data_IF_059325808754
#
_entry.id   IF_059325808754
#
_cell.length_a   1.000
_cell.length_b   1.000
_cell.length_c   1.000
_cell.angle_alpha   90.00
_cell.angle_beta   90.00
_cell.angle_gamma   90.00
#
_symmetry.space_group_name_H-M   'P 1'
#
loop_
_entity.id
_entity.type
_entity.pdbx_description
1 polymer ?
#
# COMPACT_ATOMS: atom_id res chain seq x y z
N UNK A 1 1.03 -33.74 32.59
CA UNK A 1 0.58 -33.47 31.59
C UNK A 1 -0.66 -32.70 31.52
N UNK A 2 -0.89 -31.11 31.60
CA UNK A 2 -1.57 -30.05 31.65
C UNK A 2 -2.34 -30.05 30.24
N UNK A 3 -3.75 -30.90 30.99
CA UNK A 3 -4.62 -30.83 29.48
C UNK A 3 -5.42 -29.51 29.69
N UNK A 4 -4.95 -28.79 28.30
CA UNK A 4 -5.69 -27.20 28.04
C UNK A 4 -7.40 -28.43 27.17
N UNK A 5 -8.78 -27.78 28.08
CA UNK A 5 -9.54 -28.03 27.94
C UNK A 5 -10.38 -26.71 26.90
N UNK A 6 -10.14 -26.92 25.86
CA UNK A 6 -10.75 -25.28 25.00
C UNK A 6 -12.02 -25.47 24.58
N UNK A 7 -12.60 -23.87 25.65
CA UNK A 7 -14.02 -23.82 24.90
C UNK A 7 -14.15 -23.16 23.55
N UNK A 8 -14.89 -23.81 22.88
CA UNK A 8 -15.24 -23.66 21.18
C UNK A 8 -15.95 -22.38 21.05
N UNK A 9 -17.06 -22.63 22.04
CA UNK A 9 -17.71 -21.18 22.38
C UNK A 9 -17.15 -20.02 22.12
N UNK A 10 -16.25 -19.83 23.43
CA UNK A 10 -15.36 -18.98 23.88
C UNK A 10 -14.34 -18.69 23.23
N UNK A 11 -13.59 -19.28 22.17
CA UNK A 11 -12.40 -19.08 21.33
C UNK A 11 -12.84 -18.48 20.15
N UNK A 12 -14.34 -19.07 19.54
CA UNK A 12 -14.71 -18.00 18.56
C UNK A 12 -15.69 -16.92 18.72
N UNK A 13 -15.80 -16.25 20.46
CA UNK A 13 -16.09 -14.99 20.71
C UNK A 13 -15.50 -14.33 20.41
N UNK A 14 -14.37 -14.61 21.36
CA UNK A 14 -12.50 -14.22 21.39
C UNK A 14 -12.41 -13.57 20.21
N UNK A 15 -11.97 -14.71 19.28
CA UNK A 15 -11.22 -14.23 17.75
C UNK A 15 -12.45 -13.40 17.22
N UNK A 16 -13.84 -13.49 17.03
CA UNK A 16 -14.42 -12.37 16.27
C UNK A 16 -14.23 -11.50 17.03
N UNK A 17 -14.57 -11.03 18.27
CA UNK A 17 -14.27 -9.89 18.57
C UNK A 17 -13.17 -8.97 18.41
N UNK A 18 -11.82 -10.00 18.39
CA UNK A 18 -9.99 -9.90 17.96
C UNK A 18 -10.60 -9.09 16.49
N UNK A 19 -10.79 -9.93 15.59
CA UNK A 19 -10.88 -9.43 14.28
C UNK A 19 -11.93 -8.59 13.77
N UNK A 20 -12.73 -8.24 14.64
CA UNK A 20 -13.62 -6.86 15.13
C UNK A 20 -12.90 -5.49 15.53
N UNK A 21 -11.94 -5.95 15.99
CA UNK A 21 -11.16 -4.96 16.84
C UNK A 21 -10.52 -4.64 15.63
N UNK A 22 -10.18 -5.35 15.14
CA UNK A 22 -8.57 -4.65 13.71
C UNK A 22 -9.30 -3.80 13.03
N UNK A 23 -10.41 -4.70 12.45
CA UNK A 23 -11.78 -4.06 10.98
C UNK A 23 -11.49 -2.52 11.32
N UNK A 24 -11.85 -2.39 12.79
CA UNK A 24 -12.56 -1.20 12.98
C UNK A 24 -11.23 0.10 13.49
N UNK A 25 -9.78 -0.55 13.69
CA UNK A 25 -9.05 0.44 14.25
C UNK A 25 -8.04 0.63 12.94
N UNK A 26 -8.05 -0.23 11.97
CA UNK A 26 -7.02 -0.20 10.48
C UNK A 26 -7.50 1.23 10.16
N UNK A 27 -6.22 2.23 9.47
CA UNK A 27 -6.69 2.86 9.23
C UNK A 27 -6.54 2.99 7.73
N UNK A 28 -7.26 4.13 6.74
CA UNK A 28 -7.93 3.84 5.55
C UNK A 28 -6.67 3.84 4.73
N UNK A 29 -6.44 3.62 3.44
CA UNK A 29 -5.47 3.40 2.70
C UNK A 29 -4.73 4.98 2.12
N UNK A 30 -3.79 5.74 2.41
CA UNK A 30 -3.74 6.59 1.80
C UNK A 30 -3.19 6.60 0.57
N UNK A 31 -3.92 7.43 -0.33
CA UNK A 31 -3.65 7.48 -1.81
C UNK A 31 -2.83 8.75 -2.25
N UNK A 32 -1.66 8.49 -2.10
CA UNK A 32 -0.41 9.29 -2.41
C UNK A 32 -0.83 9.71 -3.98
N UNK A 33 -0.58 10.54 -4.26
CA UNK A 33 -0.52 11.34 -5.26
C UNK A 33 1.26 11.72 -5.78
N UNK A 34 2.10 11.34 -6.43
CA UNK A 34 3.34 11.57 -6.44
C UNK A 34 3.40 11.48 -8.00
N UNK A 35 4.40 12.83 -8.55
CA UNK A 35 4.66 13.57 -9.53
C UNK A 35 5.43 12.93 -9.80
N UNK A 36 6.27 12.68 -11.17
CA UNK A 36 7.70 11.69 -11.43
C UNK A 36 8.27 13.62 -11.72
N UNK A 37 9.59 13.13 -10.94
CA UNK A 37 10.90 14.03 -10.59
C UNK A 37 12.23 13.03 -11.16
N UNK A 38 13.05 14.27 -12.08
CA UNK A 38 14.78 14.09 -12.00
C UNK A 38 15.24 12.40 -11.34
N UNK A 39 14.63 12.61 -10.06
CA UNK A 39 15.54 11.93 -8.87
C UNK A 39 14.68 11.10 -8.32
N UNK A 40 13.21 10.38 -9.23
CA UNK A 40 12.31 9.13 -8.92
C UNK A 40 12.07 8.56 -10.27
N UNK A 41 12.09 9.41 -10.74
CA UNK A 41 12.16 8.86 -12.48
C UNK A 41 12.80 7.12 -12.58
N UNK A 42 11.93 6.42 -13.29
CA UNK A 42 12.83 4.66 -13.18
C UNK A 42 12.45 3.90 -11.55
N UNK A 43 12.06 4.78 -10.65
CA UNK A 43 12.13 3.96 -9.34
C UNK A 43 10.56 3.99 -9.07
N UNK A 44 9.50 4.91 -9.72
CA UNK A 44 7.98 4.55 -9.03
C UNK A 44 7.29 4.46 -10.80
N UNK A 45 6.27 3.23 -10.17
CA UNK A 45 5.51 2.93 -11.58
C UNK A 45 4.27 3.50 -11.08
N UNK A 46 3.56 4.58 -12.09
CA UNK A 46 2.70 5.31 -12.27
C UNK A 46 1.17 4.61 -12.46
N UNK A 47 -0.28 4.86 -11.81
CA UNK A 47 -0.96 4.37 -12.56
C UNK A 47 -2.40 5.00 -13.56
N UNK A 48 -2.85 4.60 -14.24
CA UNK A 48 -3.73 6.04 -15.04
C UNK A 48 -5.19 5.82 -14.84
N UNK A 49 -5.72 6.58 -15.17
CA UNK A 49 -7.29 6.49 -14.84
C UNK A 49 -7.95 5.21 -15.48
N UNK A 50 -7.30 4.76 -16.74
CA UNK A 50 -7.75 3.22 -17.36
C UNK A 50 -6.69 2.12 -16.63
N UNK A 51 -6.61 2.13 -15.55
CA UNK A 51 -5.82 1.06 -14.69
C UNK A 51 -4.01 0.66 -15.18
N UNK A 52 -3.76 1.49 -16.23
CA UNK A 52 -2.52 1.28 -17.34
C UNK A 52 -0.95 1.57 -15.95
N UNK A 53 -0.32 0.49 -16.21
CA UNK A 53 1.13 0.77 -15.20
C UNK A 53 2.12 1.49 -16.11
N UNK A 54 2.25 2.25 -16.08
CA UNK A 54 3.76 3.02 -16.70
C UNK A 54 4.92 2.93 -15.73
N UNK A 55 6.14 3.49 -16.43
CA UNK A 55 7.61 4.34 -15.45
C UNK A 55 7.91 5.12 -16.74
N UNK A 56 8.19 6.66 -15.99
CA UNK A 56 8.74 7.28 -16.71
C UNK A 56 10.05 7.42 -16.82
N UNK A 57 11.06 7.38 -17.94
CA UNK A 57 11.97 7.15 -18.33
C UNK A 57 13.26 8.71 -18.54
N UNK A 58 13.76 9.53 -18.03
CA UNK A 58 14.48 11.02 -18.37
C UNK A 58 15.66 10.24 -19.21
N UNK A 59 15.15 11.11 -20.11
CA UNK A 59 16.36 11.91 -20.76
C UNK A 59 17.33 12.78 -20.51
N UNK A 60 18.50 12.58 -20.55
CA UNK A 60 19.59 14.18 -20.01
C UNK A 60 19.60 14.56 -21.08
N UNK A 61 19.45 15.72 -21.12
CA UNK A 61 19.36 16.72 -22.28
C UNK A 61 21.25 17.68 -22.09
N UNK A 62 21.85 17.12 -22.86
CA UNK A 62 23.31 17.79 -23.13
C UNK A 62 23.49 19.17 -22.77
N UNK A 63 22.63 19.88 -23.52
CA UNK A 63 22.28 21.39 -23.70
C UNK A 63 20.88 21.87 -23.00
N UNK A 64 20.51 22.73 -22.41
CA UNK A 64 19.34 23.53 -22.11
C UNK A 64 18.76 24.36 -23.36
N UNK A 65 18.29 24.21 -23.99
CA UNK A 65 17.43 25.24 -25.17
C UNK A 65 17.53 26.32 -24.61
N UNK A 66 18.35 26.95 -25.28
CA UNK A 66 18.60 28.89 -25.34
C UNK A 66 17.37 29.33 -25.55
N UNK A 67 17.29 30.35 -24.96
CA UNK A 67 15.52 30.86 -24.92
C UNK A 67 15.66 32.08 -26.20
#
# INVERSE_FOLDING_TARGET
>A
MVGFKIHWGAFFFALALGMLYVYIRVPLPKIVIKYPTPDNVGKVVYKDEVDNCYVYQATKQDSCPKK
#
